data_IF_086738618547
#
_entry.id   IF_086738618547
#
_cell.length_a   1.000
_cell.length_b   1.000
_cell.length_c   1.000
_cell.angle_alpha   90.00
_cell.angle_beta   90.00
_cell.angle_gamma   90.00
#
_symmetry.space_group_name_H-M   'P 1'
#
loop_
_entity.id
_entity.type
_entity.pdbx_description
1 polymer ?
#
# COMPACT_ATOMS: atom_id res chain seq x y z
N UNK A 1 -39.02 26.51 -33.13
CA UNK A 1 -39.00 25.04 -33.63
C UNK A 1 -37.50 24.95 -32.58
N UNK A 2 -37.41 23.85 -31.46
CA UNK A 2 -35.92 23.84 -31.02
C UNK A 2 -34.88 23.42 -32.01
N UNK A 3 -33.32 24.17 -31.66
CA UNK A 3 -32.81 23.80 -32.40
C UNK A 3 -32.26 21.96 -32.22
N UNK A 4 -31.81 21.62 -33.40
CA UNK A 4 -31.68 20.22 -33.55
C UNK A 4 -30.52 19.92 -32.84
N UNK A 5 -29.45 20.42 -32.24
CA UNK A 5 -28.31 20.10 -31.47
C UNK A 5 -29.22 20.64 -30.15
N UNK A 6 -29.78 20.99 -29.44
CA UNK A 6 -30.58 20.81 -28.52
C UNK A 6 -31.24 19.71 -27.74
N UNK A 7 -31.56 19.03 -29.14
CA UNK A 7 -32.57 17.75 -29.17
C UNK A 7 -31.43 16.79 -28.84
N UNK A 8 -30.53 16.57 -29.73
CA UNK A 8 -28.97 15.44 -29.37
C UNK A 8 -28.39 15.91 -28.16
N UNK A 9 -28.19 17.04 -27.58
CA UNK A 9 -27.29 17.49 -26.46
C UNK A 9 -28.34 17.13 -25.29
N UNK A 10 -29.87 16.52 -25.59
CA UNK A 10 -30.87 16.05 -24.20
C UNK A 10 -31.13 14.73 -24.40
N UNK A 11 -30.10 14.05 -24.85
CA UNK A 11 -30.37 12.16 -24.90
C UNK A 11 -29.55 11.77 -24.27
N UNK A 12 -29.69 11.76 -23.02
CA UNK A 12 -28.95 11.03 -21.94
C UNK A 12 -27.86 10.15 -22.03
N UNK A 13 -28.29 9.19 -23.32
CA UNK A 13 -27.14 8.22 -23.67
C UNK A 13 -26.30 8.62 -24.52
N UNK A 14 -26.36 9.89 -24.99
CA UNK A 14 -25.30 10.94 -25.87
C UNK A 14 -24.39 11.59 -24.99
N UNK A 15 -25.25 12.03 -24.17
CA UNK A 15 -24.23 12.99 -23.14
C UNK A 15 -23.31 12.30 -22.22
N UNK A 16 -24.14 10.60 -21.48
CA UNK A 16 -23.16 9.55 -20.57
C UNK A 16 -21.72 9.56 -21.66
N UNK A 17 -22.39 9.46 -23.07
CA UNK A 17 -20.95 8.92 -23.63
C UNK A 17 -20.20 9.94 -23.71
N UNK A 18 -20.88 11.11 -24.40
CA UNK A 18 -19.69 12.18 -24.53
C UNK A 18 -18.48 12.47 -23.20
N UNK A 19 -19.13 12.70 -21.97
CA UNK A 19 -18.53 12.84 -20.78
C UNK A 19 -17.55 11.52 -20.03
N UNK A 20 -17.98 10.72 -20.59
CA UNK A 20 -17.32 9.32 -20.69
C UNK A 20 -15.46 9.23 -21.25
N UNK A 21 -16.16 9.67 -22.40
CA UNK A 21 -15.06 9.99 -23.72
C UNK A 21 -14.11 11.40 -23.45
N UNK A 22 -15.18 12.93 -22.78
CA UNK A 22 -14.18 13.89 -22.20
C UNK A 22 -13.81 14.15 -21.05
N UNK A 23 -13.47 13.35 -20.29
CA UNK A 23 -13.43 13.07 -19.03
C UNK A 23 -11.87 13.22 -18.59
N UNK A 24 -11.40 15.08 -18.89
CA UNK A 24 -10.36 15.75 -18.14
C UNK A 24 -11.76 16.50 -17.21
N UNK A 25 -11.59 16.43 -16.46
CA UNK A 25 -12.35 17.74 -15.19
C UNK A 25 -12.00 19.24 -15.67
N UNK A 26 -10.56 19.39 -16.27
CA UNK A 26 -10.69 20.84 -16.83
C UNK A 26 -11.57 21.43 -17.98
N UNK A 27 -12.03 20.00 -18.65
CA UNK A 27 -12.81 20.97 -19.55
C UNK A 27 -14.74 20.91 -18.59
N UNK A 28 -14.90 20.14 -17.63
CA UNK A 28 -16.07 20.69 -17.33
C UNK A 28 -16.56 22.13 -17.08
N UNK A 29 -15.70 22.92 -16.51
CA UNK A 29 -16.77 24.23 -16.03
C UNK A 29 -17.02 25.16 -17.30
N UNK A 30 -16.53 24.40 -18.54
CA UNK A 30 -17.01 25.10 -19.99
C UNK A 30 -18.03 23.84 -20.70
N UNK A 31 -17.53 23.08 -20.69
CA UNK A 31 -19.15 21.56 -20.82
C UNK A 31 -20.78 22.16 -20.15
N UNK A 32 -20.17 22.41 -19.30
CA UNK A 32 -21.56 22.80 -18.36
C UNK A 32 -21.95 24.02 -18.80
N UNK A 33 -21.44 24.87 -19.68
CA UNK A 33 -22.44 25.99 -20.33
C UNK A 33 -23.17 25.59 -21.85
N UNK A 34 -22.88 24.10 -21.88
CA UNK A 34 -23.56 23.97 -23.41
C UNK A 34 -25.00 23.76 -23.04
N UNK A 35 -25.71 23.08 -22.16
CA UNK A 35 -26.94 23.18 -21.76
C UNK A 35 -27.22 22.75 -20.38
N UNK A 36 -28.89 22.95 -20.15
CA UNK A 36 -28.90 22.23 -18.84
C UNK A 36 -28.81 20.81 -18.04
N UNK A 37 -29.05 20.06 -19.46
CA UNK A 37 -29.30 18.73 -19.64
C UNK A 37 -28.00 18.69 -19.06
N UNK A 38 -26.72 19.03 -19.84
CA UNK A 38 -25.52 18.32 -19.98
C UNK A 38 -24.93 18.91 -18.87
N UNK A 39 -24.81 20.25 -18.01
CA UNK A 39 -24.83 20.26 -16.67
C UNK A 39 -25.06 19.46 -15.75
N UNK A 40 -26.45 19.21 -15.69
CA UNK A 40 -27.36 18.14 -14.87
C UNK A 40 -26.37 16.82 -14.87
N UNK A 41 -26.11 16.38 -15.63
CA UNK A 41 -25.27 15.14 -16.46
C UNK A 41 -23.65 14.65 -15.80
N UNK A 42 -23.08 16.13 -15.98
CA UNK A 42 -21.88 16.61 -15.96
C UNK A 42 -21.39 16.35 -13.96
N UNK A 43 -22.43 17.12 -13.71
CA UNK A 43 -22.74 17.30 -12.45
C UNK A 43 -22.91 15.49 -11.00
N UNK A 44 -23.71 14.73 -11.98
CA UNK A 44 -24.02 13.79 -11.55
C UNK A 44 -22.47 12.82 -11.53
N UNK A 45 -21.94 13.21 -12.56
CA UNK A 45 -20.64 12.18 -12.78
C UNK A 45 -19.72 12.59 -11.61
N UNK A 46 -19.49 14.09 -11.69
CA UNK A 46 -18.86 14.75 -10.64
C UNK A 46 -19.07 14.04 -9.35
N UNK A 47 -20.14 13.85 -9.03
CA UNK A 47 -20.81 13.66 -7.61
C UNK A 47 -19.93 12.10 -7.25
N UNK A 48 -20.32 11.25 -8.43
CA UNK A 48 -19.74 9.94 -8.06
C UNK A 48 -18.78 9.71 -8.04
N UNK A 49 -17.86 10.53 -9.15
CA UNK A 49 -16.24 10.80 -8.98
C UNK A 49 -15.42 11.14 -7.96
N UNK A 50 -16.27 12.04 -7.20
CA UNK A 50 -15.49 12.39 -5.72
C UNK A 50 -16.64 12.27 -4.58
N UNK A 51 -17.35 10.87 -4.80
CA UNK A 51 -17.55 10.61 -3.60
C UNK A 51 -16.16 9.55 -2.78
N UNK A 52 -15.27 9.35 -3.52
CA UNK A 52 -13.78 9.46 -2.92
C UNK A 52 -12.76 10.24 -3.48
N UNK A 53 -12.59 10.98 -2.22
CA UNK A 53 -11.41 12.50 -2.48
C UNK A 53 -9.78 11.71 -1.88
N UNK A 54 -9.15 11.36 -3.08
CA UNK A 54 -7.75 11.61 -2.91
C UNK A 54 -6.83 13.11 -2.90
N UNK A 55 -6.67 14.08 -1.91
CA UNK A 55 -5.48 14.95 -1.81
C UNK A 55 -4.39 14.45 -1.81
N UNK A 56 -3.54 14.70 -2.40
CA UNK A 56 -2.13 14.37 -2.05
C UNK A 56 -1.48 15.84 -3.53
N UNK A 57 0.53 15.53 -2.00
CA UNK A 57 1.55 16.90 -2.25
C UNK A 57 1.93 15.93 -3.89
N UNK A 58 2.38 17.66 -4.20
CA UNK A 58 3.30 17.40 -5.60
C UNK A 58 4.56 18.10 -5.48
N UNK A 59 5.77 17.60 -4.53
CA UNK A 59 6.59 18.19 -5.13
C UNK A 59 7.27 18.32 -6.17
N UNK A 60 7.85 19.27 -6.48
CA UNK A 60 8.77 19.37 -7.78
C UNK A 60 10.10 18.82 -7.31
N UNK A 61 10.37 17.80 -8.22
CA UNK A 61 11.79 17.53 -8.37
C UNK A 61 13.12 18.30 -8.44
N UNK A 62 13.63 18.24 -7.42
CA UNK A 62 14.92 19.05 -6.92
C UNK A 62 15.22 19.92 -8.08
N UNK A 63 14.85 20.66 -9.22
CA UNK A 63 15.41 21.47 -10.08
C UNK A 63 14.14 22.37 -10.68
N UNK A 64 12.83 21.90 -10.06
CA UNK A 64 11.87 23.02 -10.74
C UNK A 64 11.34 24.46 -9.73
N UNK A 65 10.64 24.84 -10.82
CA UNK A 65 10.35 26.49 -9.47
C UNK A 65 9.47 26.23 -8.96
N UNK A 66 9.98 26.97 -7.73
CA UNK A 66 8.86 26.28 -6.23
C UNK A 66 7.23 27.10 -6.63
N UNK A 67 6.91 27.39 -7.64
CA UNK A 67 6.03 27.58 -8.26
C UNK A 67 5.09 26.42 -8.78
N UNK A 68 5.53 25.06 -8.90
CA UNK A 68 5.09 24.31 -9.40
C UNK A 68 4.80 22.98 -8.05
N UNK A 69 5.22 23.26 -6.67
CA UNK A 69 4.59 23.00 -5.65
C UNK A 69 2.84 23.29 -5.53
N UNK A 70 2.45 21.93 -5.12
CA UNK A 70 0.80 21.99 -5.02
C UNK A 70 0.31 20.50 -4.60
N UNK A 71 -1.05 20.56 -4.82
CA UNK A 71 -1.72 19.10 -4.45
C UNK A 71 -2.47 18.56 -5.65
N UNK A 72 -2.31 17.47 -5.67
CA UNK A 72 -3.63 17.07 -6.60
C UNK A 72 -5.00 16.23 -5.97
N UNK A 73 -5.68 16.88 -6.50
CA UNK A 73 -7.17 16.18 -6.07
C UNK A 73 -7.77 15.28 -6.98
N UNK A 74 -7.68 13.73 -6.44
CA UNK A 74 -8.22 12.75 -7.66
C UNK A 74 -7.19 12.92 -8.86
N UNK A 75 -5.86 13.12 -8.77
CA UNK A 75 -4.95 13.02 -9.69
C UNK A 75 -4.83 14.19 -10.35
N UNK A 76 -6.07 15.50 -9.84
CA UNK A 76 -5.56 16.64 -10.67
C UNK A 76 -4.63 17.70 -10.04
N UNK A 77 -3.87 18.61 -11.03
CA UNK A 77 -3.14 19.11 -9.58
C UNK A 77 -4.10 20.88 -9.70
N UNK A 78 -3.60 20.95 -8.53
CA UNK A 78 -3.94 22.81 -8.15
C UNK A 78 -3.22 23.17 -7.69
N UNK A 79 -2.78 24.52 -7.55
CA UNK A 79 -1.85 25.55 -7.37
C UNK A 79 -2.76 25.94 -5.59
N UNK A 80 -2.24 26.65 -4.93
CA UNK A 80 -2.96 27.01 -3.41
C UNK A 80 -3.96 27.89 -3.16
N UNK A 81 -3.56 29.21 -4.84
CA UNK A 81 -4.92 30.10 -4.97
C UNK A 81 -5.71 29.56 -5.71
N UNK A 82 -5.93 27.89 -6.20
CA UNK A 82 -6.98 27.69 -6.96
C UNK A 82 -7.53 26.34 -6.16
N UNK A 83 -6.92 25.53 -5.07
CA UNK A 83 -7.11 25.02 -4.33
C UNK A 83 -8.93 25.17 -3.22
N UNK A 84 -8.85 26.49 -2.56
CA UNK A 84 -10.01 27.00 -2.31
C UNK A 84 -11.18 26.60 -3.53
N UNK A 85 -10.78 27.60 -4.62
CA UNK A 85 -12.09 27.93 -5.58
C UNK A 85 -12.79 25.98 -5.71
N UNK A 86 -11.41 25.42 -6.19
CA UNK A 86 -11.84 24.01 -6.64
C UNK A 86 -12.64 23.17 -5.59
N UNK A 87 -12.40 23.51 -3.83
CA UNK A 87 -12.70 22.61 -3.29
C UNK A 87 -14.31 23.34 -2.70
N UNK A 88 -15.13 25.10 -2.98
CA UNK A 88 -15.59 25.05 -2.94
C UNK A 88 -16.63 25.08 -4.16
N UNK A 89 -16.22 24.99 -5.50
CA UNK A 89 -17.09 24.16 -6.69
C UNK A 89 -17.24 22.74 -6.34
N UNK A 90 -16.65 21.94 -5.55
CA UNK A 90 -16.83 20.34 -5.13
C UNK A 90 -18.18 20.82 -4.66
N UNK A 91 -18.12 21.49 -3.30
CA UNK A 91 -19.52 21.46 -2.48
C UNK A 91 -20.56 21.87 -2.15
N UNK A 92 -20.48 23.60 -3.47
CA UNK A 92 -21.32 24.45 -3.31
C UNK A 92 -22.18 24.10 -5.00
N UNK A 93 -21.55 23.43 -5.81
CA UNK A 93 -22.16 23.49 -6.92
C UNK A 93 -22.43 22.03 -7.85
N UNK A 94 -21.56 21.36 -6.86
CA UNK A 94 -21.65 19.54 -7.12
C UNK A 94 -22.49 19.57 -6.05
N UNK A 95 -22.29 19.50 -4.98
CA UNK A 95 -22.66 18.69 -4.02
C UNK A 95 -22.47 17.67 -3.52
N UNK A 96 -21.29 17.47 -3.42
CA UNK A 96 -20.16 16.06 -3.67
C UNK A 96 -20.67 15.75 -2.36
N UNK A 97 -21.15 14.10 -2.23
CA UNK A 97 -21.23 13.96 -0.18
C UNK A 97 -19.82 12.95 -0.18
N UNK A 98 -19.05 12.95 0.65
CA UNK A 98 -17.63 12.29 0.99
C UNK A 98 -17.99 10.94 1.61
N UNK A 99 -17.55 10.11 0.83
CA UNK A 99 -17.50 8.53 1.57
C UNK A 99 -16.41 8.57 1.87
N UNK A 100 -15.15 8.41 1.19
CA UNK A 100 -13.81 7.97 1.05
C UNK A 100 -12.97 9.21 1.21
N UNK A 101 -12.40 9.44 2.26
CA UNK A 101 -10.99 10.92 2.46
C UNK A 101 -9.53 10.24 2.57
N UNK A 102 -9.01 10.82 1.90
CA UNK A 102 -7.81 10.19 1.96
C UNK A 102 -6.65 11.60 1.69
N UNK A 103 -5.88 11.85 2.42
CA UNK A 103 -5.04 13.06 2.61
C UNK A 103 -2.85 12.42 2.42
N UNK A 104 -2.45 12.72 1.42
CA UNK A 104 -1.12 11.99 1.28
C UNK A 104 -0.18 13.02 1.36
N UNK A 105 0.90 13.31 1.82
CA UNK A 105 2.35 13.85 2.44
C UNK A 105 2.28 15.29 2.03
N UNK A 106 1.12 15.94 2.43
CA UNK A 106 1.02 17.32 2.34
C UNK A 106 2.21 17.65 3.23
N UNK A 107 2.48 17.29 4.42
CA UNK A 107 3.61 17.68 5.39
C UNK A 107 4.89 18.26 4.03
N UNK A 108 5.03 17.41 2.97
CA UNK A 108 6.04 17.81 2.43
C UNK A 108 5.96 19.50 2.04
N UNK A 109 5.03 19.46 1.79
CA UNK A 109 5.24 21.74 0.95
C UNK A 109 5.42 22.18 1.85
N UNK A 110 6.34 22.81 1.77
CA UNK A 110 6.72 23.58 2.56
C UNK A 110 6.54 25.37 2.63
N UNK A 111 5.72 25.82 1.75
CA UNK A 111 5.56 27.11 1.30
C UNK A 111 3.80 26.87 1.36
N UNK A 112 3.20 25.93 1.67
CA UNK A 112 1.55 25.67 1.66
C UNK A 112 0.89 25.54 2.73
N UNK A 113 0.36 26.90 3.14
CA UNK A 113 -0.76 26.92 4.57
C UNK A 113 -1.55 25.63 5.21
N UNK A 114 -1.13 24.83 5.29
CA UNK A 114 -1.15 23.56 6.04
C UNK A 114 -2.23 23.65 6.94
N UNK A 115 -2.84 24.31 7.66
CA UNK A 115 -3.41 24.95 8.92
C UNK A 115 -4.90 25.67 8.24
N UNK A 116 -4.52 26.56 6.92
CA UNK A 116 -5.81 26.98 6.41
C UNK A 116 -6.19 25.41 5.40
N UNK A 117 -5.11 25.06 5.09
CA UNK A 117 -5.69 23.59 4.40
C UNK A 117 -6.25 22.81 5.19
N UNK A 118 -6.42 22.56 6.35
CA UNK A 118 -7.16 21.58 7.24
C UNK A 118 -8.38 22.31 7.23
N UNK A 119 -8.54 23.83 7.18
CA UNK A 119 -9.94 24.57 7.59
C UNK A 119 -10.94 24.47 6.72
N UNK A 120 -10.00 24.19 5.58
CA UNK A 120 -11.01 24.40 3.90
C UNK A 120 -11.23 23.07 4.14
N UNK A 121 -10.75 22.01 4.16
CA UNK A 121 -11.02 20.68 3.97
C UNK A 121 -12.09 20.28 4.95
N UNK A 122 -11.70 20.61 6.06
CA UNK A 122 -12.96 20.49 7.42
C UNK A 122 -14.07 20.94 7.43
N UNK A 123 -14.36 22.45 6.92
CA UNK A 123 -15.43 22.95 6.97
C UNK A 123 -16.19 23.52 5.24
N UNK A 124 -15.27 23.76 4.46
CA UNK A 124 -15.61 23.83 2.98
C UNK A 124 -15.81 22.63 2.81
N UNK A 125 -15.16 21.98 2.50
CA UNK A 125 -15.23 19.97 1.58
C UNK A 125 -15.94 19.69 2.27
N UNK A 126 -15.91 18.85 3.56
CA UNK A 126 -16.83 18.12 4.43
C UNK A 126 -18.22 18.92 5.19
N UNK A 127 -17.61 19.58 5.99
CA UNK A 127 -18.60 20.86 6.42
C UNK A 127 -19.81 19.81 6.98
N UNK A 128 -20.85 19.82 7.42
CA UNK A 128 -22.03 19.33 7.53
C UNK A 128 -21.92 17.90 7.27
N UNK A 129 -21.27 17.12 6.28
CA UNK A 129 -21.43 15.76 6.21
C UNK A 129 -20.55 14.80 7.12
N UNK A 130 -20.22 15.36 8.13
CA UNK A 130 -18.85 14.66 8.51
C UNK A 130 -19.37 12.98 8.91
N UNK A 131 -21.01 12.77 8.82
CA UNK A 131 -21.39 11.31 9.14
C UNK A 131 -21.51 10.79 8.46
N UNK A 132 -20.88 11.24 6.88
CA UNK A 132 -21.02 9.85 5.43
C UNK A 132 -19.65 9.57 5.29
N UNK A 133 -18.74 9.71 5.98
CA UNK A 133 -17.19 9.51 5.90
C UNK A 133 -17.47 8.59 6.28
N UNK A 134 -16.52 7.05 6.15
CA UNK A 134 -16.64 5.62 6.35
C UNK A 134 -15.09 5.48 6.46
N UNK A 135 -14.51 5.86 5.59
CA UNK A 135 -12.98 6.12 5.84
C UNK A 135 -11.93 7.43 5.59
N UNK A 136 -11.09 7.76 6.51
CA UNK A 136 -10.41 8.61 6.39
C UNK A 136 -9.09 8.91 7.12
N UNK A 137 -8.60 8.70 6.48
CA UNK A 137 -6.99 9.09 6.11
C UNK A 137 -5.85 9.92 6.28
N UNK A 138 -5.07 9.76 6.78
CA UNK A 138 -3.74 10.87 6.42
C UNK A 138 -3.71 11.75 6.50
N UNK A 139 -5.12 12.60 7.73
CA UNK A 139 -5.35 13.72 8.18
C UNK A 139 -3.85 14.43 9.48
N UNK A 140 -3.39 13.25 10.03
CA UNK A 140 -1.99 13.52 10.64
C UNK A 140 -0.79 14.20 9.78
N UNK A 141 -1.28 14.47 8.55
CA UNK A 141 -0.25 15.09 7.58
C UNK A 141 -0.32 16.65 7.82
N UNK A 142 -1.60 17.44 7.84
CA UNK A 142 -2.24 18.39 8.20
C UNK A 142 -2.80 18.79 9.63
N UNK A 143 -2.71 18.61 10.38
CA UNK A 143 -3.52 18.22 11.49
C UNK A 143 -2.95 16.80 12.07
N UNK A 144 -1.57 17.09 13.05
CA UNK A 144 -0.47 16.46 13.63
C UNK A 144 -1.49 15.66 14.56
N UNK A 145 -1.62 16.27 15.72
CA UNK A 145 -2.20 15.95 16.49
C UNK A 145 -3.36 15.51 16.89
N UNK A 146 -4.29 15.62 15.76
CA UNK A 146 -5.95 15.86 15.76
C UNK A 146 -6.59 16.82 16.15
N UNK A 147 -7.95 17.07 16.22
CA UNK A 147 -8.80 18.33 16.72
C UNK A 147 -9.98 17.63 16.75
N UNK A 148 -10.79 18.46 17.06
CA UNK A 148 -11.69 17.77 17.70
C UNK A 148 -13.21 17.30 16.45
N UNK A 149 -13.23 18.18 15.39
CA UNK A 149 -13.43 17.90 14.14
C UNK A 149 -12.93 16.43 13.45
N UNK A 150 -11.50 16.51 13.96
CA UNK A 150 -11.26 14.81 13.13
C UNK A 150 -11.38 13.75 13.78
N UNK A 151 -11.58 13.96 14.85
CA UNK A 151 -12.24 13.24 16.38
C UNK A 151 -13.49 12.25 15.88
N UNK A 152 -14.53 13.20 15.81
CA UNK A 152 -16.08 13.12 15.19
C UNK A 152 -15.43 12.85 14.07
N UNK A 153 -15.41 12.84 13.25
CA UNK A 153 -15.12 12.12 11.88
C UNK A 153 -14.42 10.35 12.25
N UNK A 154 -13.66 10.35 12.76
CA UNK A 154 -12.95 9.15 13.37
C UNK A 154 -14.04 8.06 14.15
N UNK A 155 -14.45 8.37 15.05
CA UNK A 155 -15.59 7.76 15.76
C UNK A 155 -16.40 7.24 14.74
N UNK A 156 -16.93 7.39 13.67
CA UNK A 156 -17.63 6.87 13.05
C UNK A 156 -17.12 6.38 11.50
N UNK A 157 -15.78 6.31 10.93
CA UNK A 157 -14.99 5.94 10.44
C UNK A 157 -15.25 3.86 10.70
N UNK A 158 -14.78 3.17 9.59
CA UNK A 158 -14.25 1.83 9.92
C UNK A 158 -13.29 2.05 9.02
N UNK A 159 -12.71 2.58 8.74
CA UNK A 159 -11.03 2.72 8.18
C UNK A 159 -10.79 4.07 8.84
N UNK A 160 -9.81 4.22 9.57
CA UNK A 160 -8.82 5.15 9.95
C UNK A 160 -7.14 5.14 10.48
N UNK A 161 -6.97 6.44 9.52
CA UNK A 161 -5.77 6.71 10.48
C UNK A 161 -4.84 7.54 9.71
N UNK A 162 -3.32 8.45 10.20
CA UNK A 162 -2.90 7.36 11.75
C UNK A 162 -3.71 8.10 12.68
N UNK A 163 -3.62 7.27 13.44
CA UNK A 163 -4.25 7.45 14.66
C UNK A 163 -3.74 8.82 15.38
N UNK A 164 -4.19 9.92 15.65
CA UNK A 164 -4.06 10.76 16.46
C UNK A 164 -4.26 10.75 17.63
N UNK A 165 -3.23 12.21 18.93
CA UNK A 165 -3.23 11.90 20.15
C UNK A 165 -4.46 12.34 20.17
N UNK A 166 -5.33 13.65 20.03
CA UNK A 166 -6.25 14.01 20.10
C UNK A 166 -7.74 12.67 20.15
N UNK A 167 -7.57 11.73 19.28
CA UNK A 167 -8.88 11.08 19.38
C UNK A 167 -8.26 9.97 20.61
N UNK A 168 -6.98 9.55 20.64
CA UNK A 168 -6.53 8.82 21.87
C UNK A 168 -7.38 9.85 23.52
N UNK A 169 -6.77 10.67 23.71
CA UNK A 169 -7.29 11.32 24.21
C UNK A 169 -9.19 11.67 24.97
N UNK A 170 -9.14 12.16 23.70
CA UNK A 170 -10.97 12.91 23.82
C UNK A 170 -12.03 12.01 23.35
N UNK A 171 -11.61 10.54 22.55
CA UNK A 171 -12.72 9.98 22.24
C UNK A 171 -13.95 9.71 23.22
N UNK A 172 -15.14 9.56 23.11
CA UNK A 172 -15.96 9.17 24.10
C UNK A 172 -16.95 8.10 23.40
N UNK A 173 -16.16 7.08 22.15
CA UNK A 173 -16.90 5.86 22.15
C UNK A 173 -16.26 5.22 21.98
N UNK A 174 -16.47 4.16 21.60
CA UNK A 174 -15.90 2.53 21.79
C UNK A 174 -15.43 2.13 20.62
N UNK A 175 -15.40 3.20 19.65
CA UNK A 175 -15.08 2.65 17.78
C UNK A 175 -14.44 1.30 17.55
N UNK A 176 -15.40 0.66 16.64
CA UNK A 176 -14.74 -0.73 16.73
C UNK A 176 -13.84 -0.14 15.02
N UNK A 177 -12.65 -0.74 14.55
CA UNK A 177 -12.10 -0.69 13.13
C UNK A 177 -12.31 -1.63 12.30
N UNK A 178 -12.33 -1.77 11.58
CA UNK A 178 -12.47 -2.44 10.17
C UNK A 178 -10.43 -2.88 9.91
N UNK A 179 -9.94 -1.39 9.94
CA UNK A 179 -8.58 -0.66 9.79
C UNK A 179 -8.18 0.19 10.65
N UNK A 180 -6.97 0.09 11.25
CA UNK A 180 -6.47 1.34 11.84
C UNK A 180 -5.41 1.47 11.72
N UNK A 181 -4.82 2.94 11.38
CA UNK A 181 -3.32 2.77 11.23
C UNK A 181 -2.76 3.74 11.98
N UNK A 182 -1.63 3.51 12.45
CA UNK A 182 -1.05 3.93 13.73
C UNK A 182 0.70 4.19 13.19
N UNK A 183 1.23 5.45 13.48
CA UNK A 183 2.58 6.25 12.92
C UNK A 183 3.56 6.02 14.40
N UNK A 184 4.45 5.68 14.73
CA UNK A 184 5.66 6.15 15.52
C UNK A 184 5.17 6.82 16.38
N UNK A 185 5.13 8.27 15.87
CA UNK A 185 5.39 9.45 16.22
C UNK A 185 3.77 9.18 16.98
N UNK A 186 3.10 8.60 17.17
CA UNK A 186 1.98 8.83 18.27
C UNK A 186 2.67 8.24 19.53
N UNK A 187 3.52 7.08 19.61
CA UNK A 187 3.77 6.66 21.16
C UNK A 187 4.67 7.68 21.37
N UNK A 188 5.66 8.33 21.33
CA UNK A 188 6.44 9.62 21.53
C UNK A 188 5.18 10.69 21.84
N UNK A 189 3.89 10.91 21.37
CA UNK A 189 3.22 11.95 21.63
C UNK A 189 2.47 11.79 23.03
N UNK A 190 2.13 10.08 22.70
CA UNK A 190 1.64 9.64 24.20
C UNK A 190 2.53 9.83 25.59
N UNK A 191 3.64 9.04 25.26
CA UNK A 191 4.90 9.47 26.33
C UNK A 191 4.88 10.58 27.15
N UNK A 192 4.82 11.86 26.18
CA UNK A 192 5.34 13.00 26.41
C UNK A 192 4.00 13.54 27.20
N UNK A 193 2.80 13.56 26.71
CA UNK A 193 1.63 13.60 27.23
C UNK A 193 1.71 13.20 29.14
N UNK A 194 1.79 11.39 28.77
CA UNK A 194 1.93 10.59 30.33
C UNK A 194 3.02 11.38 31.06
N UNK A 195 3.66 12.32 30.81
CA UNK A 195 4.86 12.85 31.18
C UNK A 195 4.59 14.19 31.96
N UNK A 196 3.73 14.87 31.43
CA UNK A 196 3.15 16.20 31.60
C UNK A 196 1.82 16.34 32.50
N UNK A 197 0.75 15.10 32.42
CA UNK A 197 -0.16 15.05 33.48
C UNK A 197 0.73 14.04 34.13
N UNK A 198 0.34 14.53 35.50
CA UNK A 198 0.54 13.48 36.65
C UNK A 198 -0.11 12.03 37.04
N UNK A 199 0.74 11.18 36.91
CA UNK A 199 0.41 9.76 36.40
C UNK A 199 -0.77 9.46 37.21
N UNK A 200 -1.50 9.53 37.66
CA UNK A 200 -2.54 9.59 38.75
C UNK A 200 -3.87 9.32 37.41
N UNK A 201 -3.89 10.43 36.32
CA UNK A 201 -4.75 9.75 35.31
C UNK A 201 -4.58 9.36 34.03
N UNK A 202 -3.62 8.33 34.08
CA UNK A 202 -2.69 7.44 32.92
C UNK A 202 -3.60 6.46 32.95
N UNK A 203 -4.07 5.55 33.95
CA UNK A 203 -4.55 4.24 34.00
C UNK A 203 -5.55 3.75 32.98
N UNK A 204 -6.21 4.76 32.25
CA UNK A 204 -7.15 4.94 31.21
C UNK A 204 -7.02 5.64 30.42
N UNK A 205 -5.86 5.75 29.82
CA UNK A 205 -5.56 6.73 28.48
C UNK A 205 -6.19 6.88 27.21
N UNK A 206 -5.84 5.13 26.82
CA UNK A 206 -6.34 4.99 26.13
C UNK A 206 -7.59 3.98 25.81
N UNK A 207 -8.39 4.70 25.35
CA UNK A 207 -10.06 4.31 25.35
C UNK A 207 -9.88 2.60 24.44
N UNK A 208 -11.14 2.19 25.08
CA UNK A 208 -11.12 0.75 24.39
C UNK A 208 -11.60 0.37 23.07
N UNK A 209 -10.60 1.05 22.16
CA UNK A 209 -10.54 1.47 20.75
C UNK A 209 -10.33 -0.45 20.38
N UNK A 210 -10.87 -1.00 18.89
CA UNK A 210 -10.71 -2.55 18.89
C UNK A 210 -10.69 -2.23 17.36
N UNK A 211 -9.82 -3.14 16.65
CA UNK A 211 -9.67 -3.51 15.58
C UNK A 211 -9.23 -4.72 15.15
N UNK A 212 -9.70 -4.68 13.78
CA UNK A 212 -9.42 -6.12 12.89
C UNK A 212 -8.28 -6.04 12.50
N UNK A 213 -8.06 -5.27 11.74
CA UNK A 213 -6.27 -5.04 11.03
C UNK A 213 -6.01 -3.61 11.38
N UNK A 214 -4.56 -4.08 11.86
CA UNK A 214 -3.50 -2.66 12.69
C UNK A 214 -2.72 -2.89 11.40
N UNK A 215 -2.66 -1.32 10.67
CA UNK A 215 -1.05 -1.11 10.18
C UNK A 215 -0.34 -0.36 11.05
N UNK A 216 0.99 -0.68 11.35
CA UNK A 216 1.57 -0.24 12.18
C UNK A 216 2.85 0.58 11.24
N UNK A 217 3.18 2.01 10.83
CA UNK A 217 4.18 2.52 10.19
C UNK A 217 5.46 3.33 11.28
N UNK A 218 6.36 2.30 11.07
CA UNK A 218 7.60 2.43 11.60
C UNK A 218 8.79 3.04 10.68
N UNK A 219 9.22 4.38 11.27
CA UNK A 219 10.07 5.61 10.97
C UNK A 219 11.51 5.46 11.46
N UNK A 220 11.21 5.32 12.83
CA UNK A 220 11.74 5.31 14.25
C UNK A 220 11.80 4.32 15.25
N UNK A 221 12.41 4.72 15.95
CA UNK A 221 12.63 3.87 17.35
C UNK A 221 11.12 4.60 18.13
N UNK A 222 10.53 3.70 18.90
CA UNK A 222 9.53 4.08 19.24
C UNK A 222 9.69 3.44 21.31
N UNK A 223 9.33 3.82 22.08
CA UNK A 223 9.24 3.39 23.51
C UNK A 223 8.10 1.85 23.54
N UNK A 224 8.57 0.61 23.60
CA UNK A 224 8.25 -0.64 23.59
C UNK A 224 6.92 -0.24 24.89
N UNK A 225 6.70 -0.26 25.68
CA UNK A 225 5.93 -0.04 26.75
C UNK A 225 4.83 -0.01 26.41
N UNK A 226 4.81 1.74 25.79
CA UNK A 226 3.47 2.76 25.28
C UNK A 226 3.08 2.06 24.20
N UNK A 227 3.87 1.14 23.22
CA UNK A 227 3.61 0.73 22.64
C UNK A 227 2.46 -0.75 22.63
N UNK A 228 3.01 -1.29 23.55
CA UNK A 228 2.62 -2.85 24.32
C UNK A 228 1.09 -2.35 24.37
N UNK A 229 0.94 -1.36 25.49
CA UNK A 229 -0.08 -0.98 25.99
C UNK A 229 -1.34 0.00 25.21
N UNK A 230 -0.96 0.19 24.21
CA UNK A 230 -1.88 0.55 23.23
C UNK A 230 -2.19 -0.63 22.42
N UNK A 231 -1.29 -1.13 21.94
CA UNK A 231 -1.58 -2.81 21.15
C UNK A 231 -2.52 -3.52 21.95
N UNK A 232 -2.13 -3.99 23.39
CA UNK A 232 -3.00 -4.50 24.05
C UNK A 232 -4.60 -3.95 24.06
N UNK A 233 -4.64 -2.54 24.29
CA UNK A 233 -6.52 -2.18 24.00
C UNK A 233 -7.02 -2.52 22.98
N UNK A 234 -5.88 -2.43 21.81
CA UNK A 234 -6.46 -2.35 20.13
C UNK A 234 -7.17 -4.13 20.07
N UNK A 235 -6.27 -5.10 20.71
CA UNK A 235 -6.73 -6.15 20.20
C UNK A 235 -6.47 -6.87 18.57
N UNK A 236 -6.07 -6.47 17.98
CA UNK A 236 -5.99 -6.57 16.46
C UNK A 236 -5.90 -8.22 16.29
N UNK A 237 -6.77 -8.32 15.06
CA UNK A 237 -6.60 -9.83 14.64
C UNK A 237 -5.10 -9.85 13.96
N UNK A 238 -5.07 -9.01 13.29
CA UNK A 238 -3.62 -9.15 12.33
C UNK A 238 -3.41 -7.84 12.18
N UNK A 239 -1.74 -7.74 12.45
CA UNK A 239 -0.85 -6.77 11.62
C UNK A 239 0.07 -6.66 10.74
N UNK A 240 -0.07 -5.33 10.21
CA UNK A 240 0.88 -5.24 9.26
C UNK A 240 2.15 -4.56 9.77
N UNK A 241 3.16 -4.53 9.68
CA UNK A 241 4.15 -3.81 9.97
C UNK A 241 5.41 -2.73 8.57
N UNK A 242 4.29 -1.32 8.53
CA UNK A 242 5.13 -0.88 7.41
C UNK A 242 6.61 -0.19 7.82
N UNK A 243 7.82 -0.68 7.12
CA UNK A 243 8.88 -0.12 8.04
C UNK A 243 9.38 0.70 7.19
N UNK A 244 9.26 2.08 7.12
CA UNK A 244 10.01 2.90 6.51
C UNK A 244 11.44 3.42 6.19
N UNK A 245 11.78 4.18 5.89
CA UNK A 245 13.02 4.60 4.67
C UNK A 245 14.70 4.82 5.73
N UNK A 246 14.32 4.18 7.51
CA UNK A 246 15.62 4.92 7.99
C UNK A 246 15.63 3.62 8.79
N UNK A 247 14.75 2.96 8.99
CA UNK A 247 14.39 1.92 10.48
C UNK A 247 14.65 0.80 10.66
N UNK A 248 15.79 0.26 10.60
CA UNK A 248 15.43 -1.31 11.69
C UNK A 248 14.96 -1.17 12.52
N UNK A 249 14.10 -1.94 12.90
CA UNK A 249 13.15 -1.97 13.97
C UNK A 249 14.48 -2.66 15.07
N UNK A 250 14.67 -1.39 15.77
CA UNK A 250 15.83 -2.00 16.64
C UNK A 250 15.03 -1.58 18.14
N UNK A 251 14.60 -2.61 17.98
CA UNK A 251 14.68 -2.91 19.97
C UNK A 251 15.85 -3.12 20.86
N UNK A 252 15.82 -1.82 21.45
CA UNK A 252 16.62 -1.47 23.02
C UNK A 252 15.72 -2.46 23.30
N UNK A 253 17.05 -3.47 24.09
CA UNK A 253 16.45 -4.32 25.05
C UNK A 253 14.71 -5.24 25.11
N UNK A 254 14.93 -6.13 23.97
CA UNK A 254 14.17 -7.32 23.75
C UNK A 254 14.75 -8.36 24.71
N UNK A 255 15.15 -7.79 25.75
CA UNK A 255 15.14 -9.10 27.08
C UNK A 255 13.99 -9.79 28.12
N UNK A 256 13.15 -8.62 27.52
CA UNK A 256 11.76 -9.41 28.17
C UNK A 256 10.93 -9.79 27.35
N UNK A 257 10.38 -10.85 28.29
CA UNK A 257 9.39 -11.80 27.88
C UNK A 257 8.26 -11.52 26.53
N UNK A 258 7.69 -12.37 25.32
CA UNK A 258 6.93 -12.53 24.89
C UNK A 258 5.50 -11.64 25.68
N UNK A 259 4.79 -10.69 25.10
CA UNK A 259 3.53 -10.99 26.04
C UNK A 259 2.55 -12.08 25.67
N UNK A 260 2.74 -12.68 26.45
CA UNK A 260 2.30 -14.24 25.97
C UNK A 260 0.21 -14.68 25.64
N UNK A 261 -0.65 -12.79 25.76
CA UNK A 261 -1.62 -13.32 25.60
C UNK A 261 -2.03 -13.19 24.43
N UNK A 262 -1.11 -12.64 23.01
CA UNK A 262 -2.23 -11.90 21.77
C UNK A 262 -2.02 -13.27 20.90
N UNK A 263 -3.39 -13.52 20.19
CA UNK A 263 -3.41 -14.32 19.37
C UNK A 263 -3.89 -13.83 18.06
N UNK A 264 -2.63 -12.95 17.08
CA UNK A 264 -2.55 -12.84 16.62
C UNK A 264 -2.61 -13.95 14.82
N UNK A 265 -3.41 -13.75 14.48
CA UNK A 265 -3.84 -14.87 13.64
C UNK A 265 -2.68 -14.72 12.12
N UNK A 266 -2.31 -13.46 12.27
CA UNK A 266 -1.04 -13.20 10.73
C UNK A 266 -0.30 -11.53 11.16
N UNK A 267 0.63 -12.13 10.69
CA UNK A 267 2.17 -10.61 11.01
C UNK A 267 2.14 -10.45 9.44
N UNK A 268 2.56 -9.40 9.03
CA UNK A 268 2.63 -9.03 7.29
C UNK A 268 3.82 -8.06 7.50
N UNK A 269 5.28 -8.36 7.61
CA UNK A 269 6.58 -7.27 7.31
C UNK A 269 6.08 -6.35 6.67
N UNK A 270 6.53 -5.79 5.75
CA UNK A 270 6.06 -4.84 4.90
C UNK A 270 7.45 -3.92 4.63
N UNK A 271 8.65 -4.48 3.84
CA UNK A 271 9.58 -2.99 4.04
C UNK A 271 9.63 -3.19 2.33
N UNK A 272 9.00 -3.08 1.33
CA UNK A 272 8.77 -2.75 0.32
C UNK A 272 9.35 -1.34 -0.51
N UNK A 273 9.21 -0.54 0.53
CA UNK A 273 9.37 1.00 0.39
C UNK A 273 10.64 1.11 1.24
N UNK A 274 11.43 0.69 1.24
CA UNK A 274 12.61 0.67 2.41
C UNK A 274 13.56 0.92 1.79
N UNK A 275 14.21 1.54 0.62
CA UNK A 275 15.08 2.21 0.03
C UNK A 275 17.08 1.66 0.83
N UNK A 276 16.84 1.56 1.86
CA UNK A 276 18.78 1.33 2.22
C UNK A 276 18.59 0.47 3.33
N UNK A 277 17.65 -0.98 3.66
CA UNK A 277 17.87 -1.98 4.01
C UNK A 277 18.69 -2.85 3.79
N UNK A 278 19.69 -3.20 4.52
CA UNK A 278 20.62 -4.08 4.22
C UNK A 278 20.25 -5.12 4.34
N UNK A 279 21.05 -6.32 4.41
CA UNK A 279 20.81 -7.82 4.31
C UNK A 279 20.10 -8.03 6.09
N UNK A 280 21.32 -7.87 6.86
CA UNK A 280 21.16 -7.55 7.75
C UNK A 280 20.04 -7.19 8.97
N UNK A 281 20.31 -5.68 8.25
CA UNK A 281 18.97 -5.17 9.21
C UNK A 281 17.23 -5.42 9.00
N UNK A 282 17.87 -5.83 7.77
CA UNK A 282 16.35 -7.05 7.59
C UNK A 282 16.03 -7.95 8.50
N UNK A 283 16.74 -8.90 8.08
CA UNK A 283 17.00 -9.84 9.54
C UNK A 283 16.73 -9.46 11.13
N UNK A 284 17.06 -8.32 11.37
CA UNK A 284 17.39 -8.25 12.89
C UNK A 284 15.68 -7.47 12.46
N UNK A 285 15.54 -6.89 11.70
CA UNK A 285 13.98 -6.45 11.44
C UNK A 285 12.73 -7.53 11.44
N UNK A 286 13.33 -8.10 11.33
CA UNK A 286 12.20 -9.90 10.90
C UNK A 286 12.11 -10.71 12.21
N UNK A 287 13.15 -10.51 12.95
CA UNK A 287 13.64 -10.81 14.31
C UNK A 287 12.60 -10.08 15.40
N UNK A 288 12.84 -9.04 15.86
CA UNK A 288 12.42 -8.32 16.38
C UNK A 288 11.12 -8.21 16.53
N UNK A 289 10.04 -7.89 14.53
CA UNK A 289 8.83 -7.69 14.27
C UNK A 289 8.28 -9.02 15.48
N UNK A 290 9.13 -10.63 14.94
CA UNK A 290 8.49 -12.16 15.18
C UNK A 290 8.16 -12.01 16.52
N UNK A 291 9.45 -11.15 17.36
CA UNK A 291 9.08 -11.60 18.81
C UNK A 291 8.31 -10.58 19.54
N UNK A 292 7.77 -9.21 19.29
CA UNK A 292 7.24 -8.41 19.59
C UNK A 292 5.95 -8.90 19.17
N UNK A 293 5.36 -9.45 18.48
CA UNK A 293 4.09 -9.92 17.77
C UNK A 293 4.43 -11.64 17.28
N UNK A 294 3.88 -12.73 17.99
CA UNK A 294 3.76 -13.96 17.89
C UNK A 294 2.46 -14.08 16.97
N UNK A 295 3.09 -14.73 16.09
CA UNK A 295 1.74 -15.57 15.43
C UNK A 295 1.77 -16.93 14.80
N UNK A 296 1.25 -17.10 14.05
CA UNK A 296 1.21 -18.73 13.55
C UNK A 296 2.09 -18.34 11.96
N UNK A 297 1.22 -16.83 11.22
CA UNK A 297 1.76 -17.09 9.85
C UNK A 297 2.06 -15.70 9.80
N UNK A 298 3.19 -15.56 9.50
CA UNK A 298 4.13 -14.36 9.27
C UNK A 298 4.31 -14.03 7.86
N UNK A 299 3.75 -13.16 6.73
CA UNK A 299 3.79 -12.90 5.60
C UNK A 299 5.39 -11.69 5.46
N UNK A 300 6.61 -11.81 4.62
CA UNK A 300 7.57 -10.75 4.47
C UNK A 300 7.77 -10.21 3.30
N UNK A 301 7.42 -8.80 3.07
CA UNK A 301 7.82 -8.53 1.52
C UNK A 301 8.90 -7.77 2.32
N UNK A 302 10.04 -8.09 0.81
CA UNK A 302 11.42 -7.54 1.20
C UNK A 302 10.90 -6.08 0.40
N UNK A 303 12.49 -4.92 0.32
CA UNK A 303 12.48 -3.90 -0.37
C UNK A 303 12.74 -4.70 -1.95
N UNK A 304 12.44 -3.93 -2.77
CA UNK A 304 13.19 -4.04 -4.25
C UNK A 304 14.15 -3.78 -4.38
N UNK A 305 15.29 -2.92 -3.79
CA UNK A 305 16.59 -2.94 -3.70
C UNK A 305 17.53 -4.67 -3.60
N UNK A 306 17.00 -5.01 -2.15
CA UNK A 306 17.66 -6.15 -1.89
C UNK A 306 17.45 -7.64 -3.32
N UNK A 307 16.86 -7.76 -4.27
CA UNK A 307 16.62 -8.65 -4.89
C UNK A 307 16.55 -7.93 -6.77
N UNK A 308 17.98 -8.44 -7.08
CA UNK A 308 17.96 -7.79 -8.51
C UNK A 308 17.17 -9.20 -9.21
N UNK A 309 16.72 -9.40 -10.69
CA UNK A 309 16.31 -10.20 -11.57
C UNK A 309 17.28 -11.18 -11.73
N UNK A 310 18.64 -10.36 -12.20
CA UNK A 310 19.95 -10.77 -13.02
C UNK A 310 20.52 -11.40 -11.69
N UNK A 311 20.95 -11.35 -10.44
CA UNK A 311 21.54 -11.75 -9.55
C UNK A 311 20.92 -12.99 -8.35
N UNK A 312 19.50 -12.63 -8.53
CA UNK A 312 18.07 -13.34 -8.09
C UNK A 312 18.69 -14.91 -7.13
N UNK A 313 19.63 -15.70 -7.86
CA UNK A 313 19.84 -16.81 -7.10
C UNK A 313 20.86 -16.55 -5.77
N UNK A 314 21.82 -15.73 -6.05
CA UNK A 314 23.06 -15.20 -4.91
C UNK A 314 22.24 -14.54 -3.96
N UNK A 315 21.45 -13.17 -4.23
CA UNK A 315 20.73 -12.36 -3.25
C UNK A 315 19.89 -13.62 -2.38
N UNK A 316 18.84 -14.18 -2.67
CA UNK A 316 18.03 -15.20 -2.20
C UNK A 316 18.80 -16.31 -1.63
N UNK A 317 19.69 -16.93 -1.76
CA UNK A 317 20.80 -17.59 -1.33
C UNK A 317 21.50 -16.94 0.61
N UNK A 318 21.70 -16.15 -0.09
CA UNK A 318 22.23 -15.32 1.36
C UNK A 318 21.12 -15.27 2.24
N UNK A 319 19.92 -14.61 1.95
CA UNK A 319 18.68 -14.28 2.78
C UNK A 319 17.79 -15.26 3.42
N UNK A 320 17.48 -15.99 2.70
CA UNK A 320 16.88 -17.13 3.08
C UNK A 320 17.46 -18.04 4.06
N UNK A 321 18.60 -18.50 4.64
CA UNK A 321 19.32 -18.67 5.82
C UNK A 321 19.15 -17.81 6.69
N UNK A 322 19.34 -16.34 6.23
CA UNK A 322 19.26 -15.21 7.56
C UNK A 322 17.41 -15.39 8.07
N UNK A 323 16.96 -15.13 7.18
CA UNK A 323 15.45 -15.29 7.62
C UNK A 323 14.56 -16.51 8.53
N UNK A 324 15.21 -17.56 7.92
CA UNK A 324 15.46 -18.91 8.18
C UNK A 324 15.65 -19.40 9.82
N UNK A 325 16.92 -18.75 10.18
CA UNK A 325 17.72 -18.62 11.72
C UNK A 325 17.20 -17.71 12.23
N UNK A 326 16.19 -16.41 11.96
CA UNK A 326 15.68 -15.16 12.64
C UNK A 326 14.52 -15.77 12.97
N UNK A 327 13.58 -16.58 12.15
CA UNK A 327 11.96 -16.51 12.57
C UNK A 327 11.81 -18.00 13.74
N UNK A 328 11.13 -18.08 14.30
CA UNK A 328 10.74 -19.36 15.31
C UNK A 328 10.02 -20.43 14.12
N UNK A 329 10.67 -21.49 14.78
CA UNK A 329 10.33 -23.06 14.09
C UNK A 329 9.28 -23.45 13.22
N UNK A 330 7.93 -22.88 14.11
CA UNK A 330 6.46 -23.01 14.44
C UNK A 330 5.82 -21.90 13.55
N UNK A 331 6.31 -21.35 12.73
CA UNK A 331 5.89 -20.26 12.22
C UNK A 331 6.02 -20.65 10.54
N UNK A 332 4.69 -20.14 9.60
CA UNK A 332 4.84 -20.55 8.51
C UNK A 332 4.85 -19.04 7.86
N UNK A 333 6.25 -18.82 6.81
CA UNK A 333 5.99 -18.22 6.42
C UNK A 333 5.83 -18.10 4.53
N UNK A 334 5.50 -16.94 4.27
CA UNK A 334 5.12 -16.29 3.47
C UNK A 334 5.77 -15.32 2.85
N UNK A 335 6.91 -15.23 1.72
CA UNK A 335 8.19 -14.21 1.52
C UNK A 335 7.90 -13.61 -0.11
N UNK A 336 7.45 -12.80 -0.08
CA UNK A 336 7.30 -11.80 -1.20
C UNK A 336 8.70 -10.99 -1.47
N UNK A 337 9.31 -11.76 -2.86
CA UNK A 337 9.92 -10.59 -3.38
C UNK A 337 9.65 -9.88 -4.88
N UNK A 338 10.45 -8.62 -4.88
CA UNK A 338 9.89 -7.70 -5.74
C UNK A 338 11.08 -7.20 -6.30
N UNK A 339 12.11 -8.29 -7.24
CA UNK A 339 13.21 -8.14 -7.89
C UNK A 339 13.23 -6.73 -8.63
N UNK A 340 14.38 -5.93 -8.68
CA UNK A 340 14.51 -4.54 -9.38
C UNK A 340 14.99 -5.45 -10.99
N UNK A 341 14.32 -5.00 -12.27
CA UNK A 341 14.42 -5.74 -13.47
C UNK A 341 15.74 -4.58 -14.00
N UNK A 342 17.15 -5.11 -13.90
CA UNK A 342 17.86 -5.01 -14.72
C UNK A 342 17.62 -3.58 -16.11
N UNK A 343 18.33 -2.52 -16.26
CA UNK A 343 18.56 -2.08 -17.51
C UNK A 343 19.50 -2.56 -18.45
N UNK A 344 20.20 -3.30 -18.39
CA UNK A 344 21.21 -4.17 -19.19
C UNK A 344 21.15 -5.18 -19.63
N UNK A 345 21.33 -5.79 -21.23
CA UNK A 345 21.10 -7.40 -21.28
C UNK A 345 22.15 -8.31 -20.28
N UNK A 346 22.37 -8.27 -19.21
CA UNK A 346 22.49 -9.19 -18.63
C UNK A 346 21.48 -10.45 -18.17
N UNK A 347 22.45 -11.39 -18.68
CA UNK A 347 21.35 -12.61 -19.12
C UNK A 347 20.40 -13.02 -17.44
N UNK A 348 19.10 -13.10 -17.17
CA UNK A 348 18.78 -13.79 -15.97
C UNK A 348 18.77 -14.97 -15.89
N UNK A 349 19.95 -15.86 -14.85
CA UNK A 349 19.10 -17.00 -14.51
C UNK A 349 18.31 -16.97 -13.50
N UNK A 350 17.20 -17.37 -13.78
CA UNK A 350 16.30 -17.98 -12.94
C UNK A 350 16.72 -19.16 -11.71
N UNK A 351 16.52 -19.16 -10.79
CA UNK A 351 17.05 -20.35 -9.48
C UNK A 351 17.29 -21.70 -10.38
N UNK A 352 18.06 -22.04 -10.23
CA UNK A 352 17.91 -23.77 -9.58
C UNK A 352 17.66 -23.77 -8.21
N UNK A 353 16.95 -24.83 -8.07
CA UNK A 353 17.22 -25.72 -6.85
C UNK A 353 17.47 -25.00 -5.52
N UNK A 354 17.02 -25.06 -3.97
CA UNK A 354 17.57 -24.35 -2.82
C UNK A 354 17.14 -25.51 -1.89
N UNK A 355 17.81 -26.42 -0.95
CA UNK A 355 16.97 -27.40 0.10
C UNK A 355 18.39 -26.85 1.25
N UNK A 356 17.70 -26.30 2.41
CA UNK A 356 18.46 -25.94 3.67
C UNK A 356 18.26 -27.20 4.95
N UNK A 357 19.21 -27.29 5.13
CA UNK A 357 19.34 -28.40 6.58
C UNK A 357 19.54 -27.53 7.60
N UNK A 358 19.59 -27.84 8.84
CA UNK A 358 19.54 -27.17 9.94
C UNK A 358 20.19 -25.56 9.64
N UNK A 359 18.88 -24.32 8.93
CA UNK A 359 19.72 -23.26 8.42
C UNK A 359 20.99 -23.10 8.04
N UNK A 360 21.36 -23.91 7.07
CA UNK A 360 22.72 -23.76 6.56
C UNK A 360 22.24 -24.66 4.82
N UNK A 361 22.41 -23.65 3.63
CA UNK A 361 22.18 -24.47 2.26
C UNK A 361 23.05 -25.22 2.47
N UNK A 362 22.26 -26.38 1.74
CA UNK A 362 22.95 -28.24 1.63
C UNK A 362 23.00 -28.78 0.65
N UNK A 363 21.99 -28.64 -0.70
CA UNK A 363 21.80 -29.29 -2.08
C UNK A 363 20.57 -28.26 -2.43
N UNK A 364 21.05 -28.49 -3.61
CA UNK A 364 19.96 -28.70 -5.05
C UNK A 364 19.04 -29.13 -5.33
N UNK A 365 17.36 -29.37 -4.58
CA UNK A 365 16.55 -30.02 -5.55
C UNK A 365 15.57 -28.89 -6.21
N UNK A 366 14.34 -29.96 -7.12
CA UNK A 366 13.01 -29.70 -7.98
C UNK A 366 12.63 -29.36 -7.15
N UNK A 367 11.96 -27.52 -7.62
CA UNK A 367 11.21 -27.05 -6.87
C UNK A 367 9.96 -27.41 -7.60
N UNK A 368 8.89 -27.40 -6.35
CA UNK A 368 7.64 -27.93 -6.98
C UNK A 368 7.07 -26.35 -7.65
N UNK A 369 6.54 -26.17 -8.59
CA UNK A 369 6.29 -25.17 -8.98
C UNK A 369 4.56 -25.32 -8.50
N UNK A 370 4.33 -24.44 -8.38
CA UNK A 370 2.71 -24.67 -7.55
C UNK A 370 1.60 -24.02 -9.04
N UNK A 371 0.96 -24.78 -9.29
CA UNK A 371 -0.30 -24.66 -10.26
C UNK A 371 -1.25 -23.38 -9.70
N UNK A 372 -1.91 -22.81 -10.81
CA UNK A 372 -2.51 -21.65 -10.56
C UNK A 372 -4.00 -21.93 -9.74
N UNK A 373 -4.09 -23.33 -9.69
CA UNK A 373 -5.59 -23.48 -8.94
C UNK A 373 -5.02 -23.83 -7.39
N UNK A 374 -3.51 -24.44 -7.16
CA UNK A 374 -2.53 -24.79 -6.12
C UNK A 374 -2.86 -22.95 -5.31
N UNK A 375 -2.62 -22.18 -6.48
CA UNK A 375 -2.50 -20.51 -5.68
C UNK A 375 -3.51 -20.15 -5.04
N UNK A 376 -4.52 -20.45 -6.11
CA UNK A 376 -5.86 -20.10 -5.25
C UNK A 376 -6.32 -20.63 -4.21
N UNK A 377 -6.06 -21.62 -4.05
CA UNK A 377 -6.81 -22.33 -3.05
C UNK A 377 -5.23 -22.70 -1.55
N UNK A 378 -4.51 -21.98 -1.59
CA UNK A 378 -3.36 -22.07 -0.46
C UNK A 378 -3.58 -20.69 0.05
N UNK A 379 -4.56 -19.89 0.18
CA UNK A 379 -4.93 -18.62 0.80
C UNK A 379 -3.48 -17.78 0.98
N UNK A 380 -2.88 -17.66 -0.11
CA UNK A 380 -1.83 -17.04 -0.18
C UNK A 380 -2.31 -15.64 0.01
N UNK A 381 -1.88 -14.88 0.98
CA UNK A 381 -2.05 -13.49 2.00
C UNK A 381 -1.49 -12.62 0.88
N UNK A 382 -3.69 -12.16 0.41
CA UNK A 382 -3.57 -11.31 -1.04
C UNK A 382 -2.79 -10.98 -0.94
N UNK A 383 -2.17 -11.29 -3.02
CA UNK A 383 -1.08 -10.19 -3.43
C UNK A 383 -1.23 -8.57 -3.78
N UNK A 384 -0.04 -8.67 -3.23
CA UNK A 384 -0.67 -6.94 -3.78
C UNK A 384 -1.26 -6.55 -5.24
N UNK A 385 -2.03 -5.74 -5.27
CA UNK A 385 -2.81 -5.27 -6.14
C UNK A 385 -1.78 -4.71 -7.40
N UNK A 386 -1.96 -4.93 -8.46
CA UNK A 386 -1.07 -4.28 -9.72
C UNK A 386 -0.81 -5.26 -10.89
N UNK A 387 -0.08 -4.64 -11.87
CA UNK A 387 0.26 -5.62 -12.98
C UNK A 387 1.47 -6.22 -13.16
N UNK A 388 1.64 -7.69 -11.87
CA UNK A 388 2.96 -8.43 -11.78
C UNK A 388 2.63 -9.67 -12.39
N UNK A 389 4.29 -9.92 -13.21
CA UNK A 389 4.10 -10.97 -13.27
C UNK A 389 4.78 -12.17 -12.06
N UNK A 390 4.09 -13.09 -11.79
CA UNK A 390 4.40 -13.93 -10.64
C UNK A 390 4.78 -15.10 -11.17
N UNK A 391 5.68 -15.57 -9.91
CA UNK A 391 6.47 -16.91 -9.93
C UNK A 391 5.80 -17.43 -8.14
N UNK A 392 5.37 -18.70 -8.03
CA UNK A 392 5.93 -19.39 -6.55
C UNK A 392 6.18 -20.70 -6.80
N UNK A 393 7.20 -20.48 -5.15
CA UNK A 393 7.72 -21.79 -5.23
C UNK A 393 7.79 -22.24 -3.57
N UNK A 394 7.75 -23.49 -3.11
CA UNK A 394 7.70 -23.96 -1.49
C UNK A 394 9.37 -24.45 -1.44
N UNK A 395 10.00 -23.96 -0.04
CA UNK A 395 11.18 -24.72 0.37
C UNK A 395 10.90 -25.51 1.71
N UNK A 396 10.86 -26.49 1.40
CA UNK A 396 10.20 -27.55 2.89
C UNK A 396 12.00 -28.32 3.18
N UNK A 397 12.08 -27.91 4.76
CA UNK A 397 13.02 -28.51 5.66
C UNK A 397 11.97 -29.50 6.09
N UNK A 398 12.31 -30.92 5.84
CA UNK A 398 11.71 -31.73 6.02
C UNK A 398 12.34 -32.55 7.39
N UNK A 399 13.53 -32.01 7.96
CA UNK A 399 13.86 -32.08 8.91
C UNK A 399 13.49 -31.48 10.55
N UNK A 400 12.51 -30.34 10.14
CA UNK A 400 11.87 -29.61 11.34
C UNK A 400 10.59 -29.63 10.87
N UNK A 401 9.80 -30.00 9.47
CA UNK A 401 8.37 -29.93 9.61
C UNK A 401 8.12 -28.49 9.17
N UNK A 402 8.84 -27.56 8.59
CA UNK A 402 8.63 -26.15 7.96
C UNK A 402 9.05 -25.94 6.29
N UNK A 403 8.02 -24.94 6.70
CA UNK A 403 8.11 -24.82 4.94
C UNK A 403 8.03 -23.07 5.19
N UNK A 404 8.44 -22.87 3.71
CA UNK A 404 8.78 -21.20 3.35
C UNK A 404 8.22 -21.30 1.75
N UNK A 405 6.46 -20.75 1.55
CA UNK A 405 6.25 -20.32 0.43
C UNK A 405 6.86 -18.90 0.10
N UNK A 406 7.45 -18.93 -1.28
CA UNK A 406 7.87 -18.03 -1.80
C UNK A 406 7.37 -17.45 -2.78
N UNK A 407 7.05 -16.29 -2.96
CA UNK A 407 6.19 -15.77 -4.36
C UNK A 407 7.41 -14.22 -4.66
N UNK A 408 7.92 -14.43 -6.18
CA UNK A 408 8.60 -13.59 -6.94
C UNK A 408 7.69 -12.34 -8.00
N UNK A 409 7.70 -11.14 -7.44
CA UNK A 409 6.76 -10.30 -7.91
C UNK A 409 7.61 -9.18 -8.85
N UNK A 410 7.18 -9.57 -10.38
CA UNK A 410 8.15 -8.39 -10.96
C UNK A 410 6.88 -7.91 -11.81
N UNK A 411 7.13 -6.33 -11.51
CA UNK A 411 6.13 -5.52 -12.36
C UNK A 411 6.23 -5.90 -14.01
N UNK A 412 4.75 -6.02 -14.50
CA UNK A 412 4.97 -6.50 -15.92
C UNK A 412 5.49 -5.32 -17.06
N UNK A 413 5.10 -4.06 -16.68
CA UNK A 413 5.94 -3.47 -17.54
C UNK A 413 7.36 -3.26 -17.65
N UNK A 414 7.80 -3.11 -16.36
CA UNK A 414 9.36 -3.05 -16.45
C UNK A 414 9.90 -4.85 -16.49
N UNK A 415 9.58 -5.64 -16.33
CA UNK A 415 9.43 -7.10 -17.35
C UNK A 415 9.74 -6.84 -18.71
N UNK A 416 8.58 -6.54 -19.05
CA UNK A 416 7.93 -6.22 -20.68
C UNK A 416 8.93 -5.35 -21.39
N UNK A 417 9.67 -4.06 -20.89
CA UNK A 417 10.88 -3.24 -21.14
C UNK A 417 12.07 -4.02 -21.13
N UNK A 418 12.23 -5.06 -20.34
CA UNK A 418 13.57 -5.41 -20.45
C UNK A 418 13.64 -7.11 -21.32
N UNK A 419 12.56 -7.59 -21.65
CA UNK A 419 12.38 -9.29 -22.64
C UNK A 419 12.47 -8.74 -23.79
N UNK A 420 11.94 -7.61 -23.91
CA UNK A 420 11.58 -6.82 -25.56
C UNK A 420 13.30 -6.43 -25.74
N UNK A 421 13.97 -5.67 -24.76
CA UNK A 421 15.38 -5.14 -25.14
C UNK A 421 16.31 -6.45 -25.12
N UNK A 422 16.24 -7.46 -25.16
CA UNK A 422 16.83 -8.09 -24.66
C UNK A 422 16.30 -10.06 -25.60
N UNK A 423 15.00 -9.95 -25.96
CA UNK A 423 14.67 -10.90 -26.95
C UNK A 423 15.67 -11.57 -28.12
N UNK A 424 16.11 -10.57 -28.77
CA UNK A 424 17.09 -11.11 -29.61
C UNK A 424 17.91 -11.33 -29.33
N UNK A 425 18.45 -11.71 -28.01
CA UNK A 425 20.15 -12.32 -28.04
C UNK A 425 19.72 -13.98 -27.79
N UNK A 426 20.20 -14.68 -28.51
CA UNK A 426 19.98 -16.30 -28.31
C UNK A 426 20.42 -16.52 -27.29
N UNK A 427 21.10 -16.12 -26.01
CA UNK A 427 21.36 -16.78 -24.72
C UNK A 427 20.41 -16.56 -24.35
N UNK A 428 18.61 -16.60 -24.34
CA UNK A 428 17.20 -16.49 -23.23
C UNK A 428 17.33 -18.14 -22.38
N UNK A 429 17.42 -17.72 -21.35
CA UNK A 429 16.81 -19.02 -20.40
C UNK A 429 15.51 -19.28 -20.27
N UNK A 430 15.53 -20.41 -20.76
CA UNK A 430 14.05 -21.14 -20.53
C UNK A 430 12.98 -20.46 -19.78
N UNK A 431 13.65 -20.56 -18.28
CA UNK A 431 12.89 -19.50 -17.37
C UNK A 431 12.44 -18.19 -17.57
N UNK A 432 12.98 -17.04 -18.35
CA UNK A 432 12.49 -16.28 -18.43
C UNK A 432 10.74 -16.27 -18.95
N UNK A 433 10.88 -17.38 -20.16
CA UNK A 433 9.39 -17.25 -20.80
C UNK A 433 8.56 -17.98 -20.13
N UNK A 434 8.65 -18.09 -18.62
CA UNK A 434 7.75 -18.62 -17.43
C UNK A 434 7.09 -17.45 -16.85
N UNK A 435 7.28 -16.51 -17.09
CA UNK A 435 6.55 -14.66 -16.65
C UNK A 435 5.77 -14.79 -18.18
N UNK A 436 6.11 -15.04 -19.47
CA UNK A 436 5.08 -14.93 -20.31
C UNK A 436 3.93 -15.83 -20.29
N UNK A 437 2.79 -14.82 -19.96
CA UNK A 437 1.49 -15.59 -19.89
C UNK A 437 0.93 -15.17 -21.54
N UNK A 438 0.06 -16.51 -21.44
CA UNK A 438 -0.70 -16.30 -22.73
C UNK A 438 -2.06 -14.69 -22.63
N UNK A 439 -2.23 -14.57 -21.81
CA UNK A 439 -2.53 -13.40 -21.70
C UNK A 439 -1.67 -11.97 -22.09
N UNK A 440 -0.61 -12.05 -21.42
CA UNK A 440 0.52 -10.97 -22.18
C UNK A 440 1.00 -11.42 -23.47
N UNK A 441 1.07 -12.10 -24.13
CA UNK A 441 1.44 -13.02 -25.81
C UNK A 441 -0.13 -12.23 -26.47
N UNK A 442 -1.05 -12.32 -25.97
CA UNK A 442 -2.66 -11.73 -26.42
C UNK A 442 -2.22 -10.08 -26.83
N UNK A 443 -1.74 -9.43 -25.71
CA UNK A 443 -2.26 -8.13 -25.58
C UNK A 443 -0.83 -7.29 -26.04
N UNK A 444 0.43 -8.05 -26.57
CA UNK A 444 1.73 -7.22 -26.27
C UNK A 444 2.49 -7.94 -27.82
N UNK A 445 1.96 -6.85 -29.02
CA UNK A 445 1.96 -7.27 -30.54
C UNK A 445 3.52 -7.95 -30.44
N UNK A 446 4.32 -7.27 -29.91
CA UNK A 446 5.82 -7.68 -29.83
C UNK A 446 5.89 -9.26 -29.48
N UNK A 447 5.41 -9.51 -27.93
CA UNK A 447 5.72 -11.11 -27.88
C UNK A 447 4.77 -11.78 -28.65
N UNK A 448 4.00 -11.32 -29.33
CA UNK A 448 2.72 -11.94 -30.08
C UNK A 448 3.72 -12.19 -31.44
N UNK A 449 4.35 -11.43 -32.26
CA UNK A 449 5.10 -11.93 -33.09
C UNK A 449 6.39 -12.72 -32.86
N UNK A 450 6.96 -12.74 -31.72
CA UNK A 450 7.86 -13.95 -31.49
C UNK A 450 7.03 -15.10 -31.25
N UNK A 451 5.82 -15.67 -30.37
CA UNK A 451 5.37 -16.55 -29.78
C UNK A 451 4.52 -16.78 -30.77
N UNK A 452 3.10 -15.98 -31.51
CA UNK A 452 2.21 -16.11 -32.02
C UNK A 452 2.33 -17.19 -33.50
N UNK A 453 3.44 -16.93 -33.75
CA UNK A 453 3.09 -17.60 -35.46
C UNK A 453 3.20 -19.19 -35.10
N UNK A 454 2.61 -19.87 -34.70
CA UNK A 454 2.70 -21.74 -34.19
C UNK A 454 0.90 -21.64 -34.05
N UNK A 455 0.17 -20.62 -34.28
CA UNK A 455 -1.07 -20.94 -34.31
C UNK A 455 -1.34 -22.29 -34.91
N UNK A 456 -0.71 -23.13 -35.73
CA UNK A 456 -1.26 -24.14 -36.69
C UNK A 456 -0.82 -25.04 -35.90
N UNK A 457 -0.25 -25.48 -35.28
CA UNK A 457 -0.07 -26.83 -33.78
C UNK A 457 -0.71 -26.13 -32.55
N UNK A 458 -2.00 -26.62 -32.47
CA UNK A 458 -2.70 -26.57 -31.40
C UNK A 458 -2.09 -27.69 -30.20
N UNK A 459 -0.86 -27.22 -29.32
CA UNK A 459 -0.88 -27.59 -28.50
C UNK A 459 0.29 -26.63 -27.90
N UNK A 460 -0.25 -25.71 -26.90
CA UNK A 460 1.03 -24.85 -26.36
C UNK A 460 1.44 -26.32 -24.86
N UNK A 461 2.26 -27.27 -25.49
CA UNK A 461 2.87 -27.90 -24.67
C UNK A 461 4.48 -27.17 -23.51
N UNK A 462 4.10 -26.50 -22.62
CA UNK A 462 4.47 -25.81 -21.83
C UNK A 462 5.45 -26.89 -21.01
N UNK A 463 6.86 -27.55 -21.29
CA UNK A 463 7.52 -27.80 -20.66
C UNK A 463 8.08 -27.73 -19.68
#
# INVERSE_FOLDING_TARGET
>A
MSDPMEKIFSIDIVINNIIKHTYPFENFPDLRLVNRSFNKECINVLRQSHEKILIEARVPEVHLKPDDEGVTINGKFCKESSFHKRIRFLKNKCRVKIKYFEVKELHKLKHWDLQNTHRIIMDDLIGNCRYTIREFIGMSSICPEGCEGCTEIADKCNRYGPLQLHMVIRSRLDPHFKELIICDRLFSLIEQHKRRQYASYLQNLIPPFTCDHLILILNSSFSRDVAMELLAALNPKTVELRVGRFGAIRLHEAQHAPVNNWNLSHLHINMRNSEWLSKEDCAVTIHNASCLFPTEKLKISLPSCLVNLASMERNVIDLIPLIWRNVPKYIKIDLHLFPTVPKTTQTVKFFKNLRIENGQTVKWLRLEEKSREERRSANFLRLPEGPYMDMYFTIKDKSINRMLDIAVLVEEESFGKYYHSTINQKEYSASARKFITPEHVANCTRCYRHHGVNKSKSKWEFA
#
